data_IF_202293776359
#
_entry.id   IF_202293776359
#
_cell.length_a   1.000
_cell.length_b   1.000
_cell.length_c   1.000
_cell.angle_alpha   90.00
_cell.angle_beta   90.00
_cell.angle_gamma   90.00
#
_symmetry.space_group_name_H-M   'P 1'
#
loop_
_entity.id
_entity.type
_entity.pdbx_description
1 polymer ?
#
# COMPACT_ATOMS: atom_id res chain seq x y z
N UNK A 1 -3.05 5.84 16.08
CA UNK A 1 -4.31 4.98 17.03
C UNK A 1 -5.53 4.53 15.53
N UNK A 2 -5.93 5.77 14.88
CA UNK A 2 -6.71 5.80 14.21
C UNK A 2 -6.95 5.09 13.08
N UNK A 3 -5.75 4.74 12.57
CA UNK A 3 -5.19 4.42 10.85
C UNK A 3 -5.32 2.48 11.38
N UNK A 4 -5.11 2.05 12.64
CA UNK A 4 -4.60 0.80 12.78
C UNK A 4 -6.52 0.13 13.34
N UNK A 5 -7.24 1.32 13.72
CA UNK A 5 -8.67 0.57 13.92
C UNK A 5 -9.06 0.86 12.59
N UNK A 6 -9.03 2.23 12.09
CA UNK A 6 -9.78 1.69 10.19
C UNK A 6 -8.92 0.52 9.61
N UNK A 7 -7.54 0.04 9.53
CA UNK A 7 -7.33 -1.04 8.99
C UNK A 7 -8.08 -2.50 9.68
N UNK A 8 -8.35 -2.64 10.93
CA UNK A 8 -8.77 -3.43 11.70
C UNK A 8 -10.27 -3.69 11.05
N UNK A 9 -11.27 -2.63 11.18
CA UNK A 9 -12.43 -2.49 10.58
C UNK A 9 -12.77 -2.97 9.08
N UNK A 10 -11.87 -2.30 8.37
CA UNK A 10 -11.81 -2.79 6.66
C UNK A 10 -11.45 -4.62 6.46
N UNK A 11 -10.48 -4.82 7.32
CA UNK A 11 -10.34 -6.39 7.14
C UNK A 11 -11.77 -7.34 7.85
N UNK A 12 -11.90 -6.60 8.91
CA UNK A 12 -13.36 -7.43 9.53
C UNK A 12 -14.52 -7.14 8.28
N UNK A 13 -14.97 -6.07 7.45
CA UNK A 13 -15.93 -5.21 6.69
C UNK A 13 -15.62 -6.07 5.68
N UNK A 14 -14.93 -6.39 4.90
CA UNK A 14 -13.96 -7.35 3.63
C UNK A 14 -14.10 -8.64 4.11
N UNK A 15 -13.93 -9.55 4.99
CA UNK A 15 -13.86 -10.94 5.04
C UNK A 15 -12.43 -10.86 5.25
N UNK A 16 -11.65 -10.23 5.47
CA UNK A 16 -10.19 -10.29 4.93
C UNK A 16 -9.36 -10.38 6.39
N UNK A 17 -9.95 -10.30 7.27
CA UNK A 17 -10.03 -10.90 8.99
C UNK A 17 -9.45 -12.56 8.99
N UNK A 18 -10.47 -13.43 8.28
CA UNK A 18 -10.41 -14.71 8.54
C UNK A 18 -9.38 -14.84 7.76
N UNK A 19 -9.14 -14.70 6.31
CA UNK A 19 -8.32 -14.93 5.22
C UNK A 19 -7.21 -14.90 6.28
N UNK A 20 -6.32 -13.83 7.26
CA UNK A 20 -5.26 -13.23 7.43
C UNK A 20 -5.05 -14.47 8.52
N UNK A 21 -6.23 -13.87 9.35
CA UNK A 21 -6.05 -15.28 10.87
C UNK A 21 -6.01 -16.86 10.56
N UNK A 22 -6.50 -17.07 9.26
CA UNK A 22 -5.90 -18.84 8.92
C UNK A 22 -4.67 -19.02 8.04
N UNK A 23 -4.46 -17.90 7.23
CA UNK A 23 -2.76 -17.62 6.63
C UNK A 23 -1.39 -17.98 8.05
N UNK A 24 -2.02 -17.18 8.89
CA UNK A 24 -1.08 -17.19 10.00
C UNK A 24 -1.24 -18.11 11.08
N UNK A 25 -2.27 -19.27 11.01
CA UNK A 25 -2.55 -19.92 11.95
C UNK A 25 -3.28 -19.67 13.52
N UNK A 26 -3.85 -18.75 13.37
CA UNK A 26 -4.46 -18.35 14.49
C UNK A 26 -4.58 -19.01 15.52
N UNK A 27 -4.16 -18.67 17.06
CA UNK A 27 -5.32 -19.68 17.24
C UNK A 27 -6.17 -19.34 18.12
N UNK A 28 -7.83 -20.23 18.27
CA UNK A 28 -8.64 -19.81 18.77
C UNK A 28 -8.96 -18.52 19.81
N UNK A 29 -8.36 -18.12 20.82
CA UNK A 29 -7.74 -17.05 21.70
C UNK A 29 -7.70 -15.94 20.96
N UNK A 30 -6.80 -15.86 19.72
CA UNK A 30 -6.22 -14.79 19.04
C UNK A 30 -7.42 -14.33 18.34
N UNK A 31 -7.62 -15.65 17.51
CA UNK A 31 -9.29 -15.32 16.46
C UNK A 31 -10.32 -14.38 17.78
N UNK A 32 -10.86 -14.81 18.69
CA UNK A 32 -11.98 -14.17 19.24
C UNK A 32 -11.78 -13.16 20.09
N UNK A 33 -10.23 -12.66 20.33
CA UNK A 33 -9.78 -11.50 20.43
C UNK A 33 -9.28 -9.83 19.36
N UNK A 34 -9.33 -10.92 18.53
CA UNK A 34 -9.05 -9.98 16.51
C UNK A 34 -10.74 -9.19 16.54
N UNK A 35 -11.75 -10.38 16.58
CA UNK A 35 -13.59 -10.28 16.32
C UNK A 35 -13.60 -9.40 17.07
N UNK A 36 -13.40 -9.51 18.81
CA UNK A 36 -14.10 -8.69 19.44
C UNK A 36 -13.53 -7.61 19.70
N UNK A 37 -12.29 -7.03 18.95
CA UNK A 37 -11.99 -5.75 18.89
C UNK A 37 -12.51 -5.20 17.68
N UNK A 38 -12.41 -6.01 16.25
CA UNK A 38 -12.93 -5.79 15.13
C UNK A 38 -14.37 -5.34 14.94
N UNK A 39 -15.29 -6.00 15.51
CA UNK A 39 -16.58 -5.98 15.10
C UNK A 39 -17.30 -4.55 15.59
N UNK A 40 -16.80 -3.93 16.61
CA UNK A 40 -17.49 -3.47 17.03
C UNK A 40 -17.44 -1.26 16.51
N UNK A 41 -15.86 -1.92 15.56
CA UNK A 41 -15.34 -0.93 14.90
C UNK A 41 -15.91 -1.14 12.94
N UNK A 42 -16.39 -2.65 12.93
CA UNK A 42 -16.75 -2.76 10.99
C UNK A 42 -17.33 -1.42 10.36
N UNK A 43 -18.34 -1.10 11.16
CA UNK A 43 -19.09 0.29 10.39
C UNK A 43 -18.10 1.17 10.05
N UNK A 44 -16.75 1.73 10.55
CA UNK A 44 -15.36 2.67 10.31
C UNK A 44 -14.92 2.00 9.12
N UNK A 45 -14.84 0.53 8.89
CA UNK A 45 -14.04 0.09 7.94
C UNK A 45 -14.58 0.55 6.27
N UNK A 46 -13.62 0.73 5.33
CA UNK A 46 -13.86 0.32 3.81
C UNK A 46 -14.48 -0.69 3.20
N UNK A 47 -15.98 -0.70 2.01
CA UNK A 47 -16.09 -2.07 1.76
C UNK A 47 -15.26 -2.49 0.60
N UNK A 48 -14.69 -2.15 0.21
CA UNK A 48 -13.99 -2.18 -1.12
C UNK A 48 -14.80 -2.59 -2.15
N UNK A 49 -14.36 -3.07 -3.15
CA UNK A 49 -15.08 -3.79 -4.40
C UNK A 49 -15.59 -5.37 -3.93
N UNK A 50 -16.77 -5.59 -3.86
CA UNK A 50 -17.12 -7.12 -3.51
C UNK A 50 -16.53 -8.58 -5.04
N UNK A 51 -16.27 -7.82 -6.18
CA UNK A 51 -15.71 -8.63 -7.09
C UNK A 51 -14.55 -9.45 -6.88
N UNK A 52 -13.63 -8.70 -5.74
CA UNK A 52 -12.40 -8.67 -5.72
C UNK A 52 -12.09 -10.20 -4.18
N UNK A 53 -11.35 -11.13 -4.40
CA UNK A 53 -10.56 -11.59 -2.80
C UNK A 53 -10.68 -10.85 -1.80
N UNK A 54 -11.34 -11.56 -0.33
CA UNK A 54 -11.39 -10.43 0.52
C UNK A 54 -10.05 -9.74 0.80
N UNK A 55 -9.06 -10.53 0.78
CA UNK A 55 -7.65 -9.70 1.21
C UNK A 55 -7.35 -8.78 0.41
N UNK A 56 -7.57 -9.11 -1.65
CA UNK A 56 -7.27 -8.23 -2.74
C UNK A 56 -8.00 -6.63 -2.08
N UNK A 57 -9.44 -7.13 -1.85
CA UNK A 57 -10.41 -5.84 -1.68
C UNK A 57 -9.95 -5.38 -0.61
N UNK A 58 -9.62 -5.67 0.95
CA UNK A 58 -9.24 -4.83 2.27
C UNK A 58 -7.70 -3.71 1.38
N UNK A 59 -6.83 -4.66 0.95
CA UNK A 59 -5.72 -3.76 0.30
C UNK A 59 -5.76 -2.61 0.00
N UNK A 60 -6.72 -2.97 -1.75
CA UNK A 60 -7.00 -2.23 -2.56
C UNK A 60 -7.91 -0.63 -2.07
N UNK A 61 -8.80 -0.89 -0.90
CA UNK A 61 -9.57 -0.46 -0.11
C UNK A 61 -8.60 0.83 0.94
N UNK A 62 -7.73 0.40 1.32
CA UNK A 62 -7.18 0.57 2.34
C UNK A 62 -5.97 1.85 1.70
N UNK A 63 -5.89 1.64 0.16
CA UNK A 63 -4.79 2.36 -0.40
C UNK A 63 -3.53 1.92 -0.81
N UNK A 64 -2.34 3.03 -1.27
CA UNK A 64 -1.57 2.56 -2.29
C UNK A 64 -0.47 2.14 -1.65
N UNK A 65 -0.24 2.29 -0.03
CA UNK A 65 1.07 1.64 0.48
C UNK A 65 0.49 -0.01 1.35
N UNK A 66 -0.77 -0.49 1.12
CA UNK A 66 -1.60 -1.31 1.83
C UNK A 66 -1.36 -2.42 -0.03
N UNK A 67 -1.66 -1.98 -0.52
CA UNK A 67 -1.61 -2.35 -2.42
C UNK A 67 0.04 -3.37 -3.08
N UNK A 68 0.72 -2.09 -2.38
CA UNK A 68 2.24 -2.61 -2.34
C UNK A 68 2.93 -3.15 -1.71
N UNK A 69 2.51 -3.46 -0.51
CA UNK A 69 2.84 -4.02 0.82
C UNK A 69 2.08 -5.36 0.19
N UNK A 70 0.61 -5.85 -0.05
CA UNK A 70 0.64 -7.16 -0.53
C UNK A 70 1.01 -7.80 -1.93
N UNK A 71 1.31 -6.86 -2.72
CA UNK A 71 2.39 -7.21 -3.58
C UNK A 71 3.60 -8.18 -3.42
N UNK A 72 4.24 -7.34 -2.39
CA UNK A 72 5.48 -7.52 -1.85
C UNK A 72 5.00 -8.82 -1.04
N UNK A 73 4.16 -8.83 -0.49
CA UNK A 73 3.86 -10.75 0.00
C UNK A 73 3.35 -11.75 -0.91
N UNK A 74 2.66 -11.25 -2.20
CA UNK A 74 1.98 -11.97 -3.06
C UNK A 74 3.73 -12.60 -3.95
N UNK A 75 4.84 -12.68 -3.54
CA UNK A 75 6.15 -13.38 -3.63
C UNK A 75 6.92 -13.78 -2.82
N UNK A 76 5.94 -13.70 -1.69
CA UNK A 76 6.45 -14.11 -0.61
C UNK A 76 5.44 -15.79 0.33
N UNK A 77 5.50 -16.97 -0.78
CA UNK A 77 4.52 -17.75 -0.13
C UNK A 77 4.58 -18.26 1.09
N UNK A 78 6.39 -18.68 1.29
CA UNK A 78 7.12 -18.88 2.77
C UNK A 78 6.32 -17.99 4.02
N UNK A 79 5.98 -16.92 3.23
CA UNK A 79 5.63 -15.66 4.64
C UNK A 79 4.18 -16.24 4.85
N UNK A 80 3.14 -16.28 3.73
CA UNK A 80 1.76 -15.84 3.69
C UNK A 80 1.19 -17.18 3.66
N UNK A 81 1.82 -17.80 2.74
CA UNK A 81 0.71 -19.05 2.52
C UNK A 81 0.84 -19.19 1.51
N UNK A 82 0.44 -19.89 0.53
CA UNK A 82 0.11 -20.02 -1.37
C UNK A 82 -1.36 -19.80 -1.71
N UNK A 83 -2.45 -19.97 -0.41
CA UNK A 83 -3.93 -19.22 -1.04
C UNK A 83 -3.86 -17.75 -0.70
N UNK A 84 -3.26 -17.31 0.42
CA UNK A 84 -2.68 -15.57 -0.13
C UNK A 84 -2.18 -15.26 -0.73
N UNK A 85 -0.85 -15.49 -1.10
CA UNK A 85 -0.15 -15.23 -1.57
C UNK A 85 -0.87 -15.32 -2.95
N UNK A 86 -1.56 -16.34 -3.68
CA UNK A 86 -2.23 -15.85 -5.21
C UNK A 86 -3.40 -15.20 -4.86
N UNK A 87 -3.94 -15.56 -3.51
CA UNK A 87 -5.05 -13.81 -3.98
C UNK A 87 -4.59 -12.62 -4.32
N UNK A 88 -3.06 -12.34 -3.44
CA UNK A 88 -2.76 -11.12 -3.36
C UNK A 88 -1.94 -10.87 -5.20
N UNK A 89 -2.16 -11.92 -6.14
CA UNK A 89 -0.95 -11.65 -7.12
C UNK A 89 -2.39 -11.12 -7.95
N UNK A 90 -3.22 -10.63 -7.77
CA UNK A 90 -4.42 -9.67 -8.58
C UNK A 90 -4.54 -8.65 -8.25
N UNK A 91 -3.75 -7.66 -6.84
CA UNK A 91 -3.47 -6.41 -6.95
C UNK A 91 -2.42 -5.82 -8.30
N UNK A 92 -3.22 -5.13 -8.99
CA UNK A 92 -2.85 -4.35 -10.09
C UNK A 92 -1.97 -3.03 -9.63
N UNK A 93 -0.78 -2.65 -10.28
CA UNK A 93 0.02 -1.60 -9.92
C UNK A 93 -0.92 -0.30 -10.24
N UNK A 94 -2.12 -0.33 -10.88
CA UNK A 94 -2.76 0.55 -12.38
C UNK A 94 -3.83 1.12 -11.05
N UNK A 95 -3.09 2.44 -10.49
CA UNK A 95 -4.76 3.27 -9.90
C UNK A 95 -4.92 4.32 -11.17
N UNK A 96 -5.74 5.04 -11.22
CA UNK A 96 -5.93 6.16 -12.14
C UNK A 96 -5.13 7.21 -12.08
N UNK A 97 -4.90 7.67 -13.44
CA UNK A 97 -3.97 8.66 -13.00
C UNK A 97 -4.23 10.29 -12.60
N UNK A 98 -3.56 10.51 -11.48
CA UNK A 98 -3.47 12.07 -11.23
C UNK A 98 -3.49 13.67 -12.13
N UNK A 99 -4.08 14.20 -12.38
CA UNK A 99 -4.25 15.36 -13.05
C UNK A 99 -2.55 15.59 -13.47
N UNK A 100 -2.59 16.36 -14.67
CA UNK A 100 -1.19 17.24 -15.24
C UNK A 100 -0.90 18.24 -14.24
N UNK A 101 -2.20 18.91 -13.63
CA UNK A 101 -1.96 20.16 -12.98
C UNK A 101 -1.53 19.42 -11.43
N UNK A 102 -1.60 18.29 -10.75
CA UNK A 102 -1.07 18.19 -9.85
C UNK A 102 0.19 17.59 -9.91
N UNK A 103 0.48 17.10 -11.33
CA UNK A 103 2.12 16.90 -11.58
C UNK A 103 2.84 17.87 -12.01
N UNK A 104 1.82 18.87 -12.07
CA UNK A 104 3.23 19.90 -12.46
C UNK A 104 3.66 20.89 -11.15
N UNK A 105 2.50 21.03 -10.35
CA UNK A 105 2.39 21.28 -9.22
C UNK A 105 3.47 20.87 -8.01
N UNK A 106 3.66 19.49 -8.03
CA UNK A 106 4.53 18.50 -7.57
C UNK A 106 6.12 18.52 -8.01
N UNK A 107 6.16 18.64 -9.02
CA UNK A 107 7.09 19.14 -9.87
C UNK A 107 7.91 20.84 -9.19
N UNK A 108 7.13 21.40 -8.67
CA UNK A 108 7.23 23.01 -8.72
C UNK A 108 7.68 23.14 -7.79
N UNK A 109 7.48 21.99 -6.72
CA UNK A 109 7.33 22.33 -5.20
C UNK A 109 9.08 21.61 -4.90
N UNK A 110 9.16 20.59 -6.04
CA UNK A 110 10.43 19.28 -5.77
C UNK A 110 11.27 20.51 -5.90
N UNK A 111 11.30 20.74 -7.15
CA UNK A 111 12.48 21.31 -8.12
C UNK A 111 12.59 22.93 -7.79
N UNK A 112 11.54 23.44 -7.14
CA UNK A 112 11.95 25.14 -6.79
C UNK A 112 11.96 26.05 -8.02
N UNK A 113 11.62 25.68 -8.88
CA UNK A 113 10.98 26.69 -10.47
C UNK A 113 10.06 26.07 -11.20
N UNK A 114 9.14 26.84 -11.89
CA UNK A 114 8.23 26.87 -12.89
C UNK A 114 8.45 25.78 -14.03
N UNK A 115 7.58 24.59 -13.92
CA UNK A 115 7.65 23.31 -15.11
C UNK A 115 7.96 24.09 -16.43
N UNK A 116 7.39 25.25 -16.80
CA UNK A 116 7.83 26.12 -17.89
C UNK A 116 9.55 26.55 -18.18
N UNK A 117 10.04 26.59 -16.85
CA UNK A 117 11.89 26.86 -16.96
C UNK A 117 12.87 25.94 -17.37
N UNK A 118 11.90 24.44 -16.63
CA UNK A 118 12.29 23.20 -16.46
C UNK A 118 12.22 22.01 -18.14
N UNK A 119 11.31 22.27 -18.32
CA UNK A 119 10.57 21.64 -19.59
C UNK A 119 9.83 22.56 -20.63
N UNK A 120 10.32 22.70 -21.93
CA UNK A 120 9.64 23.08 -23.18
C UNK A 120 8.33 22.30 -23.70
N UNK A 121 8.37 21.56 -23.19
CA UNK A 121 7.41 20.36 -23.16
C UNK A 121 7.40 19.53 -22.15
N UNK A 122 5.91 18.95 -21.68
CA UNK A 122 5.44 18.11 -20.79
C UNK A 122 4.15 17.58 -21.03
N UNK A 123 4.37 16.36 -21.31
CA UNK A 123 2.82 15.52 -21.54
C UNK A 123 1.82 15.26 -21.06
N UNK A 124 0.86 14.65 -21.33
CA UNK A 124 0.08 13.88 -20.66
C UNK A 124 0.78 12.75 -19.67
N UNK A 125 0.12 12.04 -18.99
CA UNK A 125 1.03 11.03 -18.04
C UNK A 125 0.52 9.41 -19.41
N UNK A 126 1.86 9.02 -19.48
CA UNK A 126 1.89 7.72 -20.89
C UNK A 126 2.25 6.79 -19.53
N UNK A 127 2.21 6.03 -18.82
CA UNK A 127 1.84 5.38 -17.70
C UNK A 127 1.68 5.85 -16.20
N UNK A 128 1.14 5.02 -15.08
CA UNK A 128 0.06 5.43 -14.15
C UNK A 128 0.88 4.22 -13.56
N UNK A 129 1.38 4.17 -12.32
CA UNK A 129 1.08 3.32 -10.81
C UNK A 129 0.51 3.65 -9.71
N UNK A 130 0.93 2.31 -8.68
CA UNK A 130 0.32 3.15 -7.42
C UNK A 130 0.34 4.08 -6.67
N UNK A 131 1.82 4.62 -7.24
CA UNK A 131 2.54 5.30 -6.05
C UNK A 131 3.21 6.56 -6.85
N UNK A 132 2.77 6.68 -8.35
CA UNK A 132 3.58 7.40 -9.32
C UNK A 132 2.74 7.33 -10.44
N UNK A 133 3.56 8.46 -11.61
CA UNK A 133 2.89 8.39 -13.06
C UNK A 133 3.95 9.21 -13.61
N UNK A 134 4.19 8.86 -15.01
CA UNK A 134 5.22 9.27 -16.14
C UNK A 134 5.01 9.91 -16.94
N UNK A 135 5.50 10.72 -17.56
CA UNK A 135 4.93 12.13 -18.32
C UNK A 135 6.71 11.97 -19.32
N UNK A 136 6.08 12.34 -20.34
CA UNK A 136 7.57 12.73 -21.78
C UNK A 136 7.77 14.30 -21.56
N UNK A 137 8.52 14.24 -21.56
CA UNK A 137 9.10 15.77 -21.61
C UNK A 137 10.22 16.01 -22.45
N UNK A 138 10.86 17.35 -22.32
CA UNK A 138 11.52 17.94 -23.35
C UNK A 138 12.19 18.86 -22.39
N UNK A 139 13.72 19.13 -22.15
CA UNK A 139 14.60 19.94 -21.24
C UNK A 139 14.55 21.33 -22.47
N UNK A 140 14.66 22.33 -21.50
CA UNK A 140 14.65 23.74 -21.86
C UNK A 140 16.23 23.84 -22.34
N UNK A 141 17.06 23.34 -21.73
CA UNK A 141 18.49 23.74 -21.75
C UNK A 141 19.35 22.61 -22.78
N UNK A 142 18.68 21.77 -22.83
CA UNK A 142 19.23 20.71 -24.34
C UNK A 142 18.39 20.56 -25.28
N UNK A 143 17.52 20.44 -25.23
CA UNK A 143 16.57 20.10 -25.61
C UNK A 143 15.78 18.64 -25.93
N UNK A 144 16.35 17.40 -25.19
CA UNK A 144 16.87 16.25 -24.68
C UNK A 144 15.20 15.92 -24.46
N UNK A 145 15.13 14.66 -24.67
CA UNK A 145 13.86 14.42 -24.49
C UNK A 145 14.05 13.85 -23.20
N UNK A 146 12.90 13.12 -22.17
CA UNK A 146 13.53 12.45 -21.04
C UNK A 146 11.96 12.17 -20.21
N UNK A 147 11.69 11.10 -19.82
CA UNK A 147 10.84 10.30 -18.49
C UNK A 147 10.85 10.79 -17.30
N UNK A 148 9.79 11.57 -17.03
CA UNK A 148 9.75 12.22 -15.81
C UNK A 148 8.52 11.23 -15.23
N UNK A 149 9.24 10.72 -13.66
CA UNK A 149 8.35 9.74 -13.05
C UNK A 149 7.99 11.19 -11.85
N UNK A 150 6.56 11.41 -11.29
CA UNK A 150 6.37 12.09 -10.64
C UNK A 150 5.81 11.22 -9.70
N UNK A 151 5.95 11.23 -8.50
CA UNK A 151 4.90 10.61 -7.35
C UNK A 151 3.63 11.25 -7.30
N UNK A 152 2.82 10.45 -6.60
CA UNK A 152 1.46 10.85 -6.34
C UNK A 152 1.78 12.07 -5.00
N UNK A 153 1.38 13.10 -5.47
CA UNK A 153 0.93 13.94 -4.41
C UNK A 153 0.96 13.52 -2.67
N UNK A 154 1.09 13.89 -1.98
CA UNK A 154 0.91 13.04 -0.46
C UNK A 154 1.52 11.60 -0.20
N UNK A 155 2.16 11.29 -1.19
CA UNK A 155 2.12 9.38 -1.05
C UNK A 155 3.14 9.20 0.07
N UNK A 156 4.51 10.22 0.10
CA UNK A 156 5.32 9.75 1.03
C UNK A 156 4.84 10.08 2.47
N UNK A 157 3.96 10.55 2.77
CA UNK A 157 3.32 10.53 4.37
C UNK A 157 2.59 10.02 4.31
N UNK A 158 1.70 9.79 3.26
CA UNK A 158 0.60 8.26 3.38
C UNK A 158 1.45 6.92 3.70
N UNK A 159 2.40 6.85 3.00
CA UNK A 159 3.63 5.55 3.88
C UNK A 159 4.25 5.51 4.77
N UNK A 160 4.83 6.93 5.18
CA UNK A 160 5.10 6.44 6.46
C UNK A 160 4.28 6.20 7.57
N UNK A 161 2.86 7.56 7.76
CA UNK A 161 2.08 6.96 8.24
C UNK A 161 1.38 5.29 8.20
N UNK A 162 1.66 4.57 7.35
CA UNK A 162 1.34 3.52 6.74
C UNK A 162 2.23 2.20 7.42
N UNK A 163 3.43 2.25 7.25
CA UNK A 163 4.84 2.20 7.83
C UNK A 163 4.66 2.09 9.03
N UNK A 164 4.53 2.84 9.59
CA UNK A 164 4.93 2.87 11.54
C UNK A 164 2.93 2.00 12.07
N UNK A 165 1.76 1.92 11.33
CA UNK A 165 1.04 1.11 11.63
C UNK A 165 1.61 -0.26 11.25
N UNK A 166 2.46 -0.62 10.04
CA UNK A 166 2.37 -2.20 9.82
C UNK A 166 3.22 -2.71 10.88
N UNK A 167 4.88 -1.92 11.55
CA UNK A 167 5.39 -2.01 12.45
C UNK A 167 4.28 -2.00 13.74
N UNK A 168 3.95 -1.44 14.02
CA UNK A 168 3.35 -1.68 15.26
C UNK A 168 2.45 -2.95 15.16
N UNK A 169 1.80 -3.05 14.09
CA UNK A 169 1.30 -4.36 14.06
C UNK A 169 1.65 -5.63 13.84
N UNK A 170 2.98 -5.32 13.52
CA UNK A 170 3.71 -6.65 13.50
C UNK A 170 4.25 -6.61 15.21
N UNK A 171 4.94 -5.64 15.84
CA UNK A 171 4.92 -6.03 17.44
C UNK A 171 4.16 -6.73 17.81
N UNK A 172 2.83 -6.78 18.05
CA UNK A 172 1.95 -6.87 18.26
C UNK A 172 1.34 -8.70 18.11
N UNK A 173 1.97 -9.26 16.90
CA UNK A 173 1.64 -10.38 16.37
C UNK A 173 3.43 -11.04 17.00
N UNK A 174 4.36 -10.52 16.85
CA UNK A 174 5.41 -10.76 17.52
C UNK A 174 4.98 -11.24 19.32
N UNK A 175 4.22 -10.49 20.12
CA UNK A 175 3.92 -10.36 21.28
C UNK A 175 3.12 -11.56 21.42
N UNK A 176 1.96 -11.70 20.69
CA UNK A 176 0.63 -12.18 21.22
C UNK A 176 0.28 -13.42 20.89
N UNK A 177 1.02 -13.61 19.21
CA UNK A 177 1.39 -14.24 18.47
C UNK A 177 2.60 -15.36 18.33
N UNK A 178 2.64 -16.51 19.27
CA UNK A 178 4.42 -16.89 19.38
C UNK A 178 4.47 -17.95 17.77
N UNK A 179 3.28 -18.17 17.27
CA UNK A 179 3.40 -19.38 16.58
C UNK A 179 3.83 -18.52 14.74
N UNK A 180 3.21 -17.87 15.29
CA UNK A 180 3.75 -16.59 13.96
C UNK A 180 5.17 -15.80 14.05
N UNK A 181 5.82 -16.04 15.21
CA UNK A 181 7.60 -15.37 15.36
C UNK A 181 8.56 -16.50 13.80
N UNK A 182 7.82 -17.67 13.86
CA UNK A 182 8.59 -18.26 12.56
C UNK A 182 8.81 -17.33 11.11
N UNK A 183 7.57 -16.37 11.19
CA UNK A 183 7.14 -15.54 10.32
C UNK A 183 8.21 -14.70 9.73
N UNK A 184 9.23 -14.02 11.45
CA UNK A 184 9.53 -12.63 11.08
C UNK A 184 8.99 -11.49 10.86
N UNK A 185 7.72 -11.03 11.54
CA UNK A 185 6.99 -10.01 10.78
C UNK A 185 7.62 -8.81 10.72
N UNK A 186 8.47 -8.24 11.59
CA UNK A 186 9.63 -6.89 11.47
C UNK A 186 10.50 -7.55 10.43
N UNK A 187 10.87 -8.43 10.11
CA UNK A 187 11.72 -8.03 8.91
C UNK A 187 11.20 -8.00 7.94
N UNK A 188 9.64 -8.69 7.38
CA UNK A 188 9.02 -8.40 6.79
C UNK A 188 8.48 -6.45 6.56
N UNK A 189 8.37 -6.28 7.21
CA UNK A 189 8.31 -5.12 7.66
C UNK A 189 9.12 -4.04 7.17
N UNK A 190 10.49 -4.16 7.46
CA UNK A 190 11.63 -3.68 7.39
C UNK A 190 12.05 -3.99 5.82
N UNK A 191 11.90 -5.26 5.13
CA UNK A 191 12.08 -5.63 4.07
C UNK A 191 11.59 -4.68 3.02
N UNK A 192 9.72 -4.54 3.52
CA UNK A 192 8.91 -3.38 2.39
C UNK A 192 9.40 -2.33 2.30
N UNK A 193 9.53 -1.32 3.94
CA UNK A 193 10.04 -0.59 4.06
C UNK A 193 11.28 0.19 2.94
N UNK A 194 12.09 -1.07 3.32
CA UNK A 194 13.88 -0.86 2.18
C UNK A 194 13.32 -0.45 0.68
N UNK A 195 12.40 -1.46 0.07
CA UNK A 195 11.65 -1.37 -1.02
C UNK A 195 11.06 0.00 -1.66
N UNK A 196 10.64 0.53 -0.56
CA UNK A 196 9.47 1.87 -0.86
C UNK A 196 10.50 2.82 -0.66
N UNK A 197 12.17 3.00 -0.13
CA UNK A 197 12.73 4.08 0.09
C UNK A 197 13.57 4.21 -0.62
N UNK A 198 14.09 3.03 -1.39
CA UNK A 198 14.86 2.57 -2.53
C UNK A 198 14.03 3.22 -4.42
#
# INVERSE_FOLDING_TARGET
IWRLISTGATLERTGAMNVVLDAFEATPAVRFVARALGLPFKFLGYKGDPSMPPATRALTALGPAYIKFGQVLSTRPDVVGEDLALQLRVLQDKLPPFSKAEAMAEIERELGLPVDQIFSEFSEPIAAASIAQVHRARLVDSGKEVAVKVLRPGIERAFNKDVDAFYFAARIVDIFAPSARRLRPLEVIEHFDGVVQG
#
